data_IF_837424331742
#
_entry.id   IF_837424331742
#
_cell.length_a   1.000
_cell.length_b   1.000
_cell.length_c   1.000
_cell.angle_alpha   90.00
_cell.angle_beta   90.00
_cell.angle_gamma   90.00
#
_symmetry.space_group_name_H-M   'P 1'
#
loop_
_entity.id
_entity.type
_entity.pdbx_description
1 polymer ?
#
# COMPACT_ATOMS: atom_id res chain seq x y z
N UNK A 1 24.39 -10.04 -8.72
CA UNK A 1 23.82 -10.60 -7.58
C UNK A 1 22.48 -8.99 -7.10
N UNK A 2 21.81 -8.88 -7.61
CA UNK A 2 20.79 -8.04 -7.30
C UNK A 2 20.40 -8.28 -5.39
N UNK A 3 20.47 -7.74 -4.34
CA UNK A 3 20.29 -7.83 -3.21
C UNK A 3 19.00 -6.58 -3.34
N UNK A 4 18.11 -7.00 -3.80
CA UNK A 4 16.48 -6.20 -3.73
C UNK A 4 16.26 -6.09 -1.94
N UNK A 5 17.16 -5.38 -1.54
CA UNK A 5 15.91 -4.14 -0.38
C UNK A 5 15.41 -3.66 -0.53
N UNK A 6 13.93 -4.23 -0.39
CA UNK A 6 12.48 -3.08 0.39
C UNK A 6 13.17 -2.50 1.10
N UNK A 7 13.48 -1.21 0.77
CA UNK A 7 14.09 0.33 1.71
C UNK A 7 12.69 0.99 1.88
N UNK A 8 11.53 0.31 2.75
CA UNK A 8 10.37 0.76 2.95
C UNK A 8 11.08 1.64 4.06
N UNK A 9 11.97 1.08 4.93
CA UNK A 9 12.79 1.83 6.48
C UNK A 9 13.10 3.02 6.10
N UNK A 10 13.77 3.36 4.68
CA UNK A 10 14.54 4.84 4.40
C UNK A 10 13.58 5.91 4.21
N UNK A 11 12.07 5.47 4.52
CA UNK A 11 11.21 6.57 4.24
C UNK A 11 10.72 7.56 5.59
N UNK A 12 10.73 6.76 6.83
CA UNK A 12 10.15 7.50 7.84
C UNK A 12 8.79 6.46 8.21
N UNK A 13 8.37 6.34 7.30
CA UNK A 13 7.17 5.75 7.62
C UNK A 13 6.86 4.18 8.31
N UNK A 14 7.71 3.65 8.91
CA UNK A 14 7.81 2.19 8.94
C UNK A 14 8.20 2.41 10.63
N UNK A 15 8.87 3.57 10.97
CA UNK A 15 9.18 4.05 12.17
C UNK A 15 8.22 4.46 12.88
N UNK A 16 6.92 5.16 12.50
CA UNK A 16 5.77 5.30 13.34
C UNK A 16 4.98 4.23 13.55
N UNK A 17 5.14 2.76 12.94
CA UNK A 17 4.26 1.83 13.54
C UNK A 17 4.80 0.94 14.46
N UNK A 18 6.02 1.07 15.06
CA UNK A 18 6.43 0.35 16.12
C UNK A 18 6.93 0.57 17.04
N UNK A 19 7.15 1.71 17.33
CA UNK A 19 7.34 2.87 18.75
C UNK A 19 6.14 3.51 19.53
N UNK A 20 6.08 2.65 20.75
CA UNK A 20 5.46 2.80 21.77
C UNK A 20 5.74 4.04 22.25
N UNK A 21 4.38 5.14 22.31
CA UNK A 21 4.93 6.57 22.37
C UNK A 21 5.12 6.43 24.06
N UNK A 22 6.36 7.51 24.69
CA UNK A 22 7.04 7.43 25.92
C UNK A 22 6.04 8.59 26.65
N UNK A 23 5.02 8.14 27.13
CA UNK A 23 3.94 9.65 28.20
C UNK A 23 4.95 9.73 29.22
N UNK A 24 5.87 10.65 28.66
CA UNK A 24 6.33 11.52 30.21
C UNK A 24 4.98 11.78 31.17
N UNK A 25 4.86 11.41 32.28
CA UNK A 25 3.91 11.79 32.90
C UNK A 25 4.61 12.67 33.97
N UNK A 26 3.74 14.13 33.42
CA UNK A 26 4.01 15.29 34.49
C UNK A 26 2.76 15.58 35.49
N UNK A 27 2.93 15.08 36.77
CA UNK A 27 1.68 15.95 37.63
C UNK A 27 1.97 16.66 37.93
N UNK A 28 1.02 17.71 37.88
CA UNK A 28 0.78 19.20 38.45
C UNK A 28 -0.61 18.79 38.96
N UNK A 29 -1.04 19.89 40.31
CA UNK A 29 -1.90 19.29 41.21
C UNK A 29 -3.14 20.43 40.39
N UNK A 30 -4.55 19.70 40.87
CA UNK A 30 -5.79 20.50 40.34
C UNK A 30 -6.24 22.22 40.87
N UNK A 31 -6.06 23.07 39.99
CA UNK A 31 -6.53 24.07 40.31
C UNK A 31 -8.14 24.21 40.06
N UNK A 32 -9.39 24.35 40.86
CA UNK A 32 -10.51 24.39 40.53
C UNK A 32 -11.13 25.40 39.35
N UNK A 33 -11.76 25.23 38.28
CA UNK A 33 -12.32 26.15 37.16
C UNK A 33 -13.27 26.65 37.46
N UNK A 34 -14.04 28.13 37.65
CA UNK A 34 -14.56 28.80 37.63
C UNK A 34 -15.70 28.78 36.28
N UNK A 35 -16.79 29.15 36.44
CA UNK A 35 -17.59 28.92 34.88
C UNK A 35 -17.26 29.99 33.87
N UNK A 36 -16.26 29.57 32.87
CA UNK A 36 -16.11 30.39 31.40
C UNK A 36 -17.51 30.35 30.74
N UNK A 37 -17.84 31.35 30.26
CA UNK A 37 -18.31 31.85 29.14
C UNK A 37 -17.82 31.17 27.96
N UNK A 38 -18.85 30.54 27.11
CA UNK A 38 -18.40 29.10 25.66
C UNK A 38 -18.54 30.44 24.59
N UNK A 39 -16.73 30.88 24.82
CA UNK A 39 -16.52 31.52 23.14
C UNK A 39 -17.45 30.77 21.94
N UNK A 40 -17.49 30.95 20.75
CA UNK A 40 -18.10 30.10 19.95
C UNK A 40 -16.31 29.59 19.86
N UNK A 41 -16.21 28.15 19.67
CA UNK A 41 -14.88 27.09 19.45
C UNK A 41 -15.32 27.25 17.60
N UNK A 42 -14.02 27.82 17.15
CA UNK A 42 -13.39 28.16 16.19
C UNK A 42 -13.52 26.32 15.46
N UNK A 43 -13.85 26.39 14.63
CA UNK A 43 -14.39 24.10 13.98
C UNK A 43 -12.29 24.31 14.15
N UNK A 44 -12.02 23.31 14.67
CA UNK A 44 -10.91 22.54 14.92
C UNK A 44 -10.56 22.41 13.00
N UNK A 45 -9.57 23.35 12.81
CA UNK A 45 -9.10 23.03 11.43
C UNK A 45 -8.57 21.34 10.58
N UNK A 46 -10.03 20.62 10.61
CA UNK A 46 -9.74 19.27 10.30
C UNK A 46 -8.78 18.96 8.77
N UNK A 47 -8.33 20.20 8.16
CA UNK A 47 -8.24 19.94 6.94
C UNK A 47 -8.82 18.92 5.81
N UNK A 48 -10.30 19.14 5.75
CA UNK A 48 -11.46 18.69 4.96
C UNK A 48 -11.76 17.14 5.64
N UNK A 49 -10.93 16.74 7.21
CA UNK A 49 -11.44 15.28 7.24
C UNK A 49 -12.50 15.47 8.43
N UNK A 50 -13.43 14.66 8.78
CA UNK A 50 -14.55 14.49 9.30
C UNK A 50 -14.15 14.10 11.01
N UNK A 51 -14.81 15.15 11.74
CA UNK A 51 -14.30 14.94 13.18
C UNK A 51 -15.61 14.88 13.88
N UNK A 52 -15.80 13.73 14.50
CA UNK A 52 -17.34 13.35 15.47
C UNK A 52 -17.02 13.90 16.55
N UNK A 53 -18.20 14.21 17.58
CA UNK A 53 -18.22 15.04 18.55
C UNK A 53 -17.17 14.54 19.43
N UNK A 54 -16.80 13.54 19.87
CA UNK A 54 -15.46 13.03 20.59
C UNK A 54 -14.26 13.34 20.13
N UNK A 55 -13.98 14.13 19.22
CA UNK A 55 -12.82 14.52 18.11
C UNK A 55 -11.79 13.39 17.56
N UNK A 56 -12.57 12.48 17.36
CA UNK A 56 -12.10 11.22 16.47
C UNK A 56 -11.89 11.87 15.06
N UNK A 57 -11.23 11.62 14.39
CA UNK A 57 -10.71 11.45 12.89
C UNK A 57 -11.23 10.28 12.46
N UNK A 58 -12.21 10.99 11.32
CA UNK A 58 -12.88 9.58 10.66
C UNK A 58 -12.52 10.11 9.00
N UNK A 59 -12.62 8.70 8.55
CA UNK A 59 -12.06 8.85 7.28
C UNK A 59 -13.53 9.44 6.56
N UNK A 60 -13.15 10.01 5.30
CA UNK A 60 -14.27 11.32 4.60
C UNK A 60 -15.16 9.75 3.80
N UNK A 61 -16.08 10.41 3.96
CA UNK A 61 -17.02 9.39 3.65
C UNK A 61 -17.02 9.18 1.84
N UNK A 62 -16.88 10.36 1.12
CA UNK A 62 -16.63 10.29 -0.76
C UNK A 62 -15.49 9.09 -0.45
N UNK A 63 -14.58 8.99 0.30
CA UNK A 63 -13.54 8.27 0.47
C UNK A 63 -13.61 7.25 0.87
N UNK A 64 -15.22 6.77 1.45
CA UNK A 64 -15.15 5.02 2.11
C UNK A 64 -14.51 3.74 1.60
N UNK A 65 -13.99 2.74 2.08
CA UNK A 65 -13.94 1.43 1.56
C UNK A 65 -14.96 1.09 0.53
N UNK A 66 -16.02 1.31 0.81
CA UNK A 66 -17.37 0.86 -0.26
C UNK A 66 -17.28 1.47 -1.28
N UNK A 67 -16.49 2.83 -2.03
CA UNK A 67 -16.75 3.35 -2.77
C UNK A 67 -15.44 3.05 -3.90
N UNK A 68 -14.44 1.68 -3.43
CA UNK A 68 -13.49 1.56 -4.31
C UNK A 68 -14.05 0.18 -4.79
N UNK A 69 -14.08 0.34 -6.40
CA UNK A 69 -14.20 -1.22 -7.01
C UNK A 69 -12.92 -2.31 -7.17
N UNK A 70 -13.45 -3.64 -6.20
CA UNK A 70 -12.82 -4.89 -6.84
C UNK A 70 -12.17 -4.67 -8.06
N UNK A 71 -10.77 -4.97 -8.25
CA UNK A 71 -10.23 -5.06 -9.92
C UNK A 71 -10.73 -6.77 -10.16
N UNK A 72 -10.71 -6.50 -11.49
CA UNK A 72 -11.17 -8.07 -11.81
C UNK A 72 -10.18 -8.32 -12.92
N UNK A 73 -9.60 -9.72 -12.53
CA UNK A 73 -8.54 -9.84 -13.57
C UNK A 73 -8.78 -10.11 -15.57
N UNK A 74 -8.26 -9.08 -15.78
CA UNK A 74 -8.87 -9.10 -17.46
C UNK A 74 -8.84 -10.98 -18.18
N UNK A 75 -9.40 -10.77 -19.17
CA UNK A 75 -9.64 -12.57 -19.75
C UNK A 75 -8.42 -13.23 -20.09
N UNK A 76 -7.63 -12.12 -21.19
CA UNK A 76 -6.39 -12.33 -21.65
C UNK A 76 -5.45 -12.59 -20.73
N UNK A 77 -5.24 -12.12 -19.55
CA UNK A 77 -4.37 -12.48 -18.28
C UNK A 77 -4.63 -13.89 -17.86
N UNK A 78 -5.65 -14.67 -18.31
CA UNK A 78 -5.60 -16.08 -18.38
C UNK A 78 -5.22 -16.72 -19.29
N UNK A 79 -4.40 -16.49 -19.76
CA UNK A 79 -3.50 -16.90 -20.97
C UNK A 79 -1.92 -17.28 -20.11
N UNK A 80 -1.85 -18.55 -21.01
CA UNK A 80 -0.16 -18.53 -20.51
C UNK A 80 1.16 -18.07 -21.72
N UNK A 81 0.50 -16.62 -21.87
CA UNK A 81 1.60 -15.87 -22.90
C UNK A 81 2.49 -14.93 -22.16
N UNK A 82 3.28 -14.25 -22.78
CA UNK A 82 4.03 -12.46 -22.34
C UNK A 82 3.16 -11.96 -21.87
N UNK A 83 1.84 -11.50 -23.06
CA UNK A 83 0.96 -10.69 -22.53
C UNK A 83 0.05 -11.15 -21.51
N UNK A 84 -0.50 -12.36 -21.34
CA UNK A 84 -0.53 -12.70 -20.14
C UNK A 84 -0.08 -12.38 -18.61
N UNK A 85 0.78 -12.62 -19.11
CA UNK A 85 1.68 -12.74 -17.51
C UNK A 85 2.18 -10.81 -16.98
N UNK A 86 2.36 -10.41 -18.41
CA UNK A 86 1.93 -8.26 -18.01
C UNK A 86 0.89 -8.39 -17.80
N UNK A 87 -0.52 -8.67 -18.01
CA UNK A 87 -1.65 -8.56 -17.63
C UNK A 87 -1.91 -8.67 -16.09
N UNK A 88 -1.49 -9.99 -15.91
CA UNK A 88 -1.69 -10.20 -14.36
C UNK A 88 -0.69 -9.72 -13.64
N UNK A 89 0.44 -9.02 -13.85
CA UNK A 89 0.78 -7.99 -12.84
C UNK A 89 0.71 -7.11 -12.96
N UNK A 90 -0.10 -6.17 -14.00
CA UNK A 90 -0.96 -4.91 -13.93
C UNK A 90 -2.11 -5.05 -12.83
N UNK A 91 -2.76 -5.96 -12.81
CA UNK A 91 -3.58 -7.07 -12.16
C UNK A 91 -3.36 -6.66 -10.61
N UNK A 92 -2.21 -7.36 -10.39
CA UNK A 92 -1.61 -7.44 -8.67
C UNK A 92 -1.32 -6.34 -8.68
N UNK A 93 -0.71 -5.07 -9.31
CA UNK A 93 -0.55 -3.62 -8.93
C UNK A 93 -2.04 -2.82 -8.64
N UNK A 94 -3.17 -3.38 -9.09
CA UNK A 94 -4.58 -3.00 -8.70
C UNK A 94 -4.75 -3.41 -7.61
N UNK A 95 -5.00 -5.03 -7.70
CA UNK A 95 -4.94 -5.45 -6.53
C UNK A 95 -4.44 -4.82 -4.96
N UNK A 96 -3.23 -4.22 -5.14
CA UNK A 96 -2.48 -4.14 -4.44
C UNK A 96 -2.80 -2.97 -3.88
N UNK A 97 -3.50 -1.83 -4.93
CA UNK A 97 -3.65 -0.47 -4.36
C UNK A 97 -5.02 -0.09 -4.04
N UNK A 98 -5.64 -1.96 -4.42
CA UNK A 98 -7.29 -1.98 -3.88
C UNK A 98 -7.20 -2.00 -2.65
N UNK A 99 -5.94 -3.01 -1.91
CA UNK A 99 -5.86 -3.54 -0.26
C UNK A 99 -5.57 -2.00 0.28
N UNK A 100 -4.23 -1.26 -0.28
CA UNK A 100 -4.25 0.36 0.60
C UNK A 100 -5.59 0.69 0.95
N UNK A 101 -6.22 0.71 -0.35
CA UNK A 101 -7.63 1.88 -0.02
C UNK A 101 -8.76 1.34 1.02
N UNK A 102 -8.76 -0.10 0.91
CA UNK A 102 -10.02 -0.76 1.38
C UNK A 102 -9.77 -1.55 2.90
N UNK A 103 -8.52 -1.94 2.74
CA UNK A 103 -8.13 -2.90 3.95
C UNK A 103 -8.17 -4.46 3.59
N UNK A 104 -9.13 -4.82 2.54
CA UNK A 104 -9.29 -6.13 2.28
C UNK A 104 -8.08 -6.34 1.34
N UNK A 105 -7.49 -7.30 1.57
CA UNK A 105 -5.98 -8.24 1.04
C UNK A 105 -6.64 -9.01 0.10
N UNK A 106 -7.60 -9.63 0.17
CA UNK A 106 -7.87 -10.91 -0.41
C UNK A 106 -7.64 -11.03 -1.66
N UNK A 107 -7.93 -10.07 -2.38
CA UNK A 107 -7.77 -10.16 -4.20
C UNK A 107 -5.93 -10.04 -4.45
N UNK A 108 -5.38 -9.30 -3.56
CA UNK A 108 -4.02 -9.50 -3.89
C UNK A 108 -2.95 -10.90 -3.27
N UNK A 109 -3.76 -11.64 -1.96
CA UNK A 109 -3.32 -12.83 -1.40
C UNK A 109 -3.62 -13.89 -2.95
N UNK A 110 -4.44 -13.46 -3.74
CA UNK A 110 -5.53 -14.95 -4.21
C UNK A 110 -4.47 -14.90 -5.64
N UNK A 111 -3.38 -13.92 -6.21
CA UNK A 111 -2.73 -13.63 -7.20
C UNK A 111 -0.92 -13.72 -6.62
N UNK A 112 -0.69 -13.64 -5.30
CA UNK A 112 0.74 -14.01 -4.47
C UNK A 112 1.01 -14.67 -3.95
N UNK A 113 1.84 -15.91 -4.00
CA UNK A 113 2.48 -16.91 -3.43
C UNK A 113 2.45 -16.67 -1.79
N UNK A 114 2.02 -17.77 -0.74
CA UNK A 114 2.20 -17.55 0.34
C UNK A 114 4.06 -17.77 0.93
N UNK A 115 4.03 -16.47 1.59
CA UNK A 115 5.78 -16.91 2.11
C UNK A 115 6.53 -15.88 1.66
N UNK A 116 6.29 -15.25 0.01
CA UNK A 116 6.76 -14.52 -0.67
C UNK A 116 6.60 -13.19 0.34
N UNK A 117 8.04 -12.52 0.40
CA UNK A 117 8.51 -11.36 1.01
C UNK A 117 7.58 -10.01 0.49
N UNK A 118 7.65 -9.94 -0.52
CA UNK A 118 6.46 -8.85 -0.96
C UNK A 118 5.31 -8.71 -0.95
N UNK A 119 4.67 -9.86 -0.61
CA UNK A 119 3.05 -10.21 -0.60
C UNK A 119 2.91 -10.20 0.62
N UNK A 120 4.23 -10.52 2.12
CA UNK A 120 3.44 -10.96 3.03
C UNK A 120 3.92 -9.74 4.13
N UNK A 121 5.40 -8.47 3.63
CA UNK A 121 5.34 -7.32 3.16
C UNK A 121 4.11 -6.51 3.63
N UNK A 122 3.73 -6.45 2.08
CA UNK A 122 2.20 -5.63 2.00
C UNK A 122 1.16 -6.22 2.63
N UNK A 123 0.87 -7.29 3.02
CA UNK A 123 -0.49 -7.94 3.82
C UNK A 123 -0.57 -7.32 4.81
N UNK A 124 0.74 -7.30 6.17
CA UNK A 124 1.20 -7.35 7.37
C UNK A 124 1.15 -5.63 7.73
N UNK A 125 1.41 -4.63 6.31
CA UNK A 125 1.45 -3.62 6.67
C UNK A 125 0.11 -3.07 6.54
N UNK A 126 -0.79 -3.34 4.84
CA UNK A 126 -2.21 -2.92 5.41
C UNK A 126 -2.76 -3.64 6.67
N UNK A 127 -2.51 -4.68 6.94
CA UNK A 127 -3.59 -4.93 8.01
C UNK A 127 -3.10 -3.88 9.74
N UNK A 128 -1.95 -3.35 9.33
CA UNK A 128 -0.94 -2.88 11.05
C UNK A 128 -2.01 -1.71 10.47
N UNK A 129 -1.96 -1.46 8.91
CA UNK A 129 -3.04 0.55 9.61
C UNK A 129 -4.27 0.38 9.51
N UNK A 130 -4.79 -0.48 9.35
CA UNK A 130 -6.31 -0.63 9.45
C UNK A 130 -6.97 -1.12 10.78
N UNK A 131 -5.78 -1.77 11.53
CA UNK A 131 -6.12 -2.05 12.66
C UNK A 131 -6.47 -0.43 13.95
N UNK A 132 -6.00 0.61 13.46
CA UNK A 132 -6.02 1.61 14.34
C UNK A 132 -5.69 2.64 13.15
N UNK A 133 -6.46 2.80 12.09
CA UNK A 133 -6.38 3.77 10.87
C UNK A 133 -7.30 3.33 9.49
N UNK A 134 -7.22 4.56 9.20
CA UNK A 134 -7.50 3.85 7.82
C UNK A 134 -6.32 5.23 6.50
N UNK A 135 -6.83 4.83 4.91
CA UNK A 135 -5.84 5.27 3.49
C UNK A 135 -7.08 5.25 2.99
N UNK A 136 -6.94 6.21 1.90
CA UNK A 136 -7.44 6.60 0.98
C UNK A 136 -6.25 7.57 -0.10
N UNK A 137 -6.92 7.56 -1.72
CA UNK A 137 -6.31 8.14 -2.73
C UNK A 137 -4.98 7.37 -2.85
N UNK A 138 -4.44 6.06 -2.15
CA UNK A 138 -3.38 5.11 -2.90
C UNK A 138 -3.46 5.08 -4.41
N UNK A 139 -2.76 5.38 -5.23
CA UNK A 139 -2.42 5.01 -6.96
C UNK A 139 -1.76 4.51 -7.36
N UNK A 140 -1.84 3.80 -7.83
CA UNK A 140 -0.36 3.41 -9.03
C UNK A 140 -0.49 3.53 -10.44
N UNK A 141 0.34 3.93 -11.47
CA UNK A 141 -0.04 4.13 -12.57
C UNK A 141 1.03 3.84 -13.27
N UNK A 142 0.66 2.30 -14.44
CA UNK A 142 2.26 1.91 -14.98
C UNK A 142 2.28 2.92 -16.18
N UNK A 143 3.03 3.69 -16.32
CA UNK A 143 3.74 4.71 -17.49
C UNK A 143 4.06 3.84 -18.43
N UNK A 144 5.34 2.71 -18.18
CA UNK A 144 6.11 2.12 -19.01
C UNK A 144 6.14 0.57 -19.18
N UNK A 145 6.07 -0.04 -19.64
CA UNK A 145 6.69 -1.54 -19.53
C UNK A 145 7.90 -1.22 -20.21
N UNK A 146 9.22 -1.92 -19.45
CA UNK A 146 10.36 -1.97 -19.39
C UNK A 146 10.68 -3.13 -19.90
N UNK A 147 10.10 -4.30 -19.92
CA UNK A 147 10.42 -5.70 -20.27
C UNK A 147 9.33 -6.40 -19.57
N UNK A 148 9.28 -7.92 -20.80
CA UNK A 148 8.18 -8.95 -20.23
C UNK A 148 9.32 -10.16 -20.76
N UNK A 149 9.63 -10.87 -20.47
CA UNK A 149 10.84 -11.86 -20.66
C UNK A 149 10.75 -13.18 -19.98
N UNK A 150 10.93 -14.29 -20.31
CA UNK A 150 10.93 -15.34 -19.79
C UNK A 150 12.14 -15.40 -18.65
N UNK A 151 11.97 -15.54 -17.83
CA UNK A 151 13.11 -15.92 -16.73
C UNK A 151 13.29 -17.33 -16.04
N UNK A 152 15.18 -17.80 -16.46
CA UNK A 152 15.06 -19.01 -16.10
C UNK A 152 15.81 -18.95 -14.65
N UNK A 153 15.60 -20.79 -14.33
CA UNK A 153 15.88 -21.29 -12.90
C UNK A 153 17.57 -20.91 -12.95
N UNK A 154 18.23 -21.21 -14.13
CA UNK A 154 19.57 -20.66 -13.92
C UNK A 154 20.17 -19.63 -13.45
N UNK A 155 20.00 -18.24 -14.40
CA UNK A 155 19.75 -17.26 -13.85
C UNK A 155 19.47 -16.37 -12.50
N UNK A 156 18.24 -16.86 -12.60
CA UNK A 156 17.47 -15.94 -11.44
C UNK A 156 17.33 -17.19 -10.10
N UNK A 157 17.03 -18.16 -10.27
CA UNK A 157 16.43 -19.13 -9.08
C UNK A 157 14.92 -19.24 -9.43
N UNK A 158 14.38 -19.13 -10.01
CA UNK A 158 12.80 -18.70 -10.28
C UNK A 158 12.50 -20.03 -10.28
N UNK A 159 10.97 -20.45 -10.24
CA UNK A 159 10.14 -21.99 -10.97
C UNK A 159 10.35 -21.89 -12.55
N UNK A 160 10.07 -22.67 -13.39
CA UNK A 160 9.94 -23.28 -14.79
C UNK A 160 8.64 -22.80 -14.71
N UNK A 161 8.52 -21.78 -16.29
CA UNK A 161 7.07 -21.01 -16.41
C UNK A 161 6.91 -19.83 -15.55
N UNK A 162 8.24 -19.41 -15.70
CA UNK A 162 8.19 -17.40 -14.85
C UNK A 162 8.61 -16.67 -16.15
N UNK A 163 8.18 -15.47 -16.05
CA UNK A 163 8.11 -14.44 -16.93
C UNK A 163 8.33 -13.04 -15.66
N UNK A 164 9.66 -12.20 -15.76
CA UNK A 164 10.15 -11.86 -15.19
C UNK A 164 9.17 -9.88 -16.18
N UNK A 165 8.47 -9.14 -15.57
CA UNK A 165 7.99 -8.39 -15.64
C UNK A 165 8.48 -7.06 -14.97
N UNK A 166 8.45 -6.05 -16.03
CA UNK A 166 9.51 -4.65 -15.06
C UNK A 166 8.18 -3.35 -15.59
N UNK A 167 8.17 -2.96 -15.57
CA UNK A 167 7.19 -1.70 -15.14
C UNK A 167 7.64 -0.24 -14.01
N UNK A 168 7.82 1.12 -15.69
CA UNK A 168 7.81 1.93 -15.11
C UNK A 168 6.51 2.59 -14.57
N UNK A 169 6.35 3.54 -13.22
CA UNK A 169 5.61 4.22 -12.80
C UNK A 169 5.54 4.91 -12.42
N UNK A 170 4.14 5.91 -11.18
CA UNK A 170 4.11 6.70 -10.62
C UNK A 170 3.14 5.98 -9.26
N UNK A 171 3.36 6.06 -8.18
CA UNK A 171 2.95 5.63 -7.11
C UNK A 171 2.83 6.74 -6.08
N UNK A 172 1.56 7.33 -5.99
CA UNK A 172 0.93 8.22 -4.95
C UNK A 172 0.22 7.87 -4.00
N UNK A 173 0.73 7.76 -2.87
CA UNK A 173 0.72 6.92 -1.34
C UNK A 173 -0.37 7.33 -0.66
N UNK A 174 -1.33 8.48 -1.36
CA UNK A 174 -2.43 9.12 -0.73
C UNK A 174 -2.51 9.80 0.76
N UNK A 175 -3.40 9.67 1.52
CA UNK A 175 -3.80 9.80 2.97
C UNK A 175 -4.15 8.66 3.50
N UNK A 176 -3.18 9.48 4.69
CA UNK A 176 -3.61 7.66 6.05
C UNK A 176 -3.78 8.44 7.35
N UNK A 177 -4.39 8.00 8.23
CA UNK A 177 -4.70 8.43 9.63
C UNK A 177 -3.83 7.35 10.02
N UNK A 178 -2.90 7.46 10.79
CA UNK A 178 -3.16 6.38 12.17
C UNK A 178 -2.60 6.98 13.27
N UNK A 179 -3.40 5.92 14.46
CA UNK A 179 -2.89 7.04 15.91
C UNK A 179 -3.99 8.01 15.80
N UNK A 180 -5.14 8.35 15.57
CA UNK A 180 -5.50 9.78 15.29
C UNK A 180 -4.56 10.99 14.65
N UNK A 181 -3.57 10.83 14.00
CA UNK A 181 -2.80 11.40 13.11
C UNK A 181 -2.69 11.02 11.73
N UNK A 182 -3.30 12.36 11.12
CA UNK A 182 -2.60 12.85 9.35
C UNK A 182 -1.06 12.67 9.09
N UNK A 183 -1.36 11.68 8.01
CA UNK A 183 -0.15 11.28 7.04
C UNK A 183 -0.28 11.76 5.60
N UNK A 184 -0.07 12.94 4.88
CA UNK A 184 -0.66 13.33 4.00
C UNK A 184 1.20 12.91 2.78
N UNK A 185 0.73 12.11 2.17
CA UNK A 185 1.77 11.70 1.06
C UNK A 185 1.43 11.41 -0.26
N UNK A 186 0.24 12.60 -0.56
CA UNK A 186 -0.44 13.11 -1.77
C UNK A 186 0.56 13.62 -2.49
N UNK A 187 1.39 13.14 -3.54
CA UNK A 187 2.41 13.20 -4.16
C UNK A 187 2.50 12.12 -5.19
N UNK A 188 2.78 12.27 -6.47
CA UNK A 188 3.46 11.84 -7.37
C UNK A 188 4.91 11.06 -7.60
N UNK A 189 5.02 9.73 -6.92
CA UNK A 189 6.62 9.36 -7.05
C UNK A 189 7.11 8.78 -8.19
N UNK A 190 7.84 8.66 -8.95
CA UNK A 190 8.22 7.54 -9.53
C UNK A 190 9.06 6.38 -9.19
N UNK A 191 8.47 5.32 -9.70
CA UNK A 191 8.69 4.26 -8.97
C UNK A 191 8.78 2.93 -10.84
N UNK A 192 9.69 2.05 -10.02
CA UNK A 192 9.58 0.58 -10.81
C UNK A 192 9.38 -0.61 -10.24
N UNK A 193 8.33 -1.10 -10.85
CA UNK A 193 7.96 -2.32 -10.05
C UNK A 193 8.42 -3.65 -10.94
N UNK A 194 9.14 -4.67 -10.07
CA UNK A 194 9.98 -5.66 -10.29
C UNK A 194 9.11 -6.86 -10.17
N UNK A 195 8.45 -8.15 -11.29
CA UNK A 195 7.38 -9.49 -10.61
C UNK A 195 7.83 -10.20 -11.57
N UNK A 196 8.16 -11.70 -10.52
CA UNK A 196 8.01 -13.01 -11.52
C UNK A 196 6.51 -13.23 -11.28
N UNK A 197 5.95 -13.50 -12.64
CA UNK A 197 4.64 -14.12 -12.65
C UNK A 197 5.18 -15.47 -13.33
N UNK A 198 4.67 -16.52 -12.63
CA UNK A 198 4.76 -17.73 -12.48
C UNK A 198 3.14 -18.33 -13.40
N UNK A 199 3.48 -19.01 -14.41
CA UNK A 199 2.13 -19.75 -14.47
C UNK A 199 2.11 -21.39 -14.10
N UNK A 200 0.97 -21.35 -12.92
CA UNK A 200 0.49 -22.48 -12.15
C UNK A 200 -0.68 -22.82 -12.05
N UNK A 201 -1.25 -23.94 -12.10
CA UNK A 201 -2.78 -24.67 -11.60
C UNK A 201 -3.85 -23.84 -12.68
N UNK A 202 -3.36 -23.57 -14.18
CA UNK A 202 -3.84 -22.56 -15.07
C UNK A 202 -4.00 -21.01 -14.81
N UNK A 203 -3.25 -20.78 -13.77
CA UNK A 203 -3.49 -19.08 -13.82
C UNK A 203 -1.75 -18.54 -13.63
N UNK A 204 -1.85 -16.98 -13.68
CA UNK A 204 -0.57 -16.56 -13.34
C UNK A 204 -0.63 -16.04 -11.81
N UNK A 205 0.85 -16.45 -11.04
CA UNK A 205 0.68 -16.58 -9.19
C UNK A 205 2.06 -15.55 -9.53
N UNK A 206 2.06 -14.25 -8.75
CA UNK A 206 3.35 -13.84 -8.38
C UNK A 206 3.98 -14.43 -7.43
N UNK A 207 5.07 -14.68 -7.99
CA UNK A 207 6.16 -15.56 -6.78
C UNK A 207 7.32 -14.95 -6.63
N UNK A 208 7.37 -13.26 -6.84
CA UNK A 208 8.71 -12.48 -6.62
C UNK A 208 7.95 -11.11 -6.67
N UNK A 209 8.88 -10.19 -5.89
CA UNK A 209 8.09 -9.29 -6.47
C UNK A 209 9.33 -7.63 -5.55
N UNK A 210 9.33 -6.77 -6.43
CA UNK A 210 9.91 -5.38 -5.82
C UNK A 210 9.95 -4.40 -6.03
N UNK A 211 9.95 -3.28 -4.86
CA UNK A 211 10.19 -1.81 -5.85
C UNK A 211 11.74 -1.51 -5.80
N UNK A 212 11.70 -1.08 -7.07
CA UNK A 212 13.07 -0.52 -7.40
C UNK A 212 12.70 1.43 -7.62
N UNK A 213 12.88 2.35 -6.04
CA UNK A 213 13.28 3.20 -5.93
C UNK A 213 14.40 4.10 -6.75
N UNK A 214 13.80 5.09 -7.39
CA UNK A 214 14.90 5.24 -8.72
C UNK A 214 16.42 6.68 -8.32
N UNK A 215 16.19 6.03 -7.24
CA UNK A 215 17.27 7.34 -6.14
C UNK A 215 19.14 6.26 -6.27
N UNK A 216 18.93 5.23 -7.38
CA UNK A 216 20.28 3.98 -7.18
C UNK A 216 20.72 4.16 -8.27
N UNK A 217 20.44 5.19 -9.48
CA UNK A 217 21.02 5.29 -11.12
C UNK A 217 21.98 6.14 -11.01
#
# INVERSE_FOLDING_TARGET
VFAVYINGVAEGWWHAWGEKPTVAATTTPAARPAPSASSPTEAAMSGGYQIVPDGVLVRPTEHAASTYTKPELPEEAKENTERGAELAAEYLLDTLTYAWNTGDTQPFEDITQPGEKFREGHIKNVNALYANGWMYGNKTTVTNIVSVLPASEKEWGVEPNTIAVVFDGTTNNGIACVGQKIIDKNSDEPVTYAFFMTWKNGGWISTGGSVLNNEQK
#
